data_IF_518847617667
#
_entry.id   IF_518847617667
#
_cell.length_a   1.000
_cell.length_b   1.000
_cell.length_c   1.000
_cell.angle_alpha   90.00
_cell.angle_beta   90.00
_cell.angle_gamma   90.00
#
_symmetry.space_group_name_H-M   'P 1'
#
loop_
_entity.id
_entity.type
_entity.pdbx_description
1 polymer ?
#
# COMPACT_ATOMS: atom_id res chain seq x y z
N UNK A 1 12.78 -12.99 -24.26
CA UNK A 1 11.93 -11.62 -24.00
C UNK A 1 11.08 -11.49 -22.73
N UNK A 2 10.77 -12.62 -22.48
CA UNK A 2 9.60 -12.95 -21.16
C UNK A 2 10.45 -12.88 -19.71
N UNK A 3 12.07 -13.38 -19.65
CA UNK A 3 12.93 -13.33 -18.82
C UNK A 3 13.03 -11.78 -17.93
N UNK A 4 13.48 -11.08 -18.92
CA UNK A 4 13.88 -9.82 -18.78
C UNK A 4 12.50 -9.42 -17.82
N UNK A 5 11.81 -9.19 -18.96
CA UNK A 5 10.13 -8.56 -18.33
C UNK A 5 10.00 -8.64 -16.97
N UNK A 6 9.89 -10.39 -16.77
CA UNK A 6 9.32 -10.69 -15.41
C UNK A 6 10.52 -10.30 -14.07
N UNK A 7 11.73 -10.06 -14.68
CA UNK A 7 12.97 -9.52 -13.99
C UNK A 7 12.73 -8.34 -13.67
N UNK A 8 12.13 -7.58 -14.44
CA UNK A 8 12.04 -5.75 -14.48
C UNK A 8 10.89 -5.59 -13.45
N UNK A 9 9.88 -6.56 -13.43
CA UNK A 9 8.47 -6.42 -12.86
C UNK A 9 8.72 -6.84 -11.09
N UNK A 10 9.80 -8.25 -11.04
CA UNK A 10 10.01 -7.92 -9.58
C UNK A 10 10.70 -7.29 -9.19
N UNK A 11 11.62 -6.58 -9.39
CA UNK A 11 12.27 -5.34 -9.13
C UNK A 11 11.91 -3.90 -8.64
N UNK A 12 11.32 -3.60 -9.98
CA UNK A 12 9.85 -2.24 -9.26
C UNK A 12 8.99 -2.64 -8.49
N UNK A 13 8.22 -3.51 -8.71
CA UNK A 13 7.43 -4.42 -7.58
C UNK A 13 7.96 -3.96 -6.23
N UNK A 14 9.68 -5.04 -5.99
CA UNK A 14 9.89 -5.13 -4.60
C UNK A 14 10.07 -3.75 -4.28
N UNK A 15 10.56 -2.83 -5.19
CA UNK A 15 11.08 -1.07 -4.68
C UNK A 15 9.63 -0.78 -3.83
N UNK A 16 9.01 -0.88 -4.39
CA UNK A 16 7.46 -0.38 -4.25
C UNK A 16 7.17 -0.41 -2.48
N UNK A 17 6.78 -2.38 -2.18
CA UNK A 17 6.72 -2.52 -0.86
C UNK A 17 7.56 -2.26 -0.21
N UNK A 18 8.99 -1.99 -0.42
CA UNK A 18 9.86 -2.15 0.68
C UNK A 18 10.05 -0.25 0.85
N UNK A 19 9.34 0.52 0.48
CA UNK A 19 9.00 1.88 0.61
C UNK A 19 8.77 1.88 2.30
N UNK A 20 8.86 2.58 2.90
CA UNK A 20 8.85 3.22 4.30
C UNK A 20 7.35 3.36 4.41
N UNK A 21 6.67 3.13 4.89
CA UNK A 21 4.94 3.59 5.42
C UNK A 21 3.98 2.98 5.82
N UNK A 22 2.89 2.57 6.27
CA UNK A 22 2.18 2.30 7.41
C UNK A 22 1.70 1.08 6.90
N UNK A 23 1.80 0.34 6.10
CA UNK A 23 1.57 -0.63 4.81
C UNK A 23 2.69 -2.03 5.28
N UNK A 24 4.19 -1.32 5.10
CA UNK A 24 5.16 -2.08 5.25
C UNK A 24 5.80 -1.83 6.74
N UNK A 25 5.50 -1.01 8.18
CA UNK A 25 5.46 -1.05 9.44
C UNK A 25 4.36 -2.38 9.67
N UNK A 26 3.25 -2.00 9.31
CA UNK A 26 2.77 -3.39 9.34
C UNK A 26 2.61 -4.61 9.28
N UNK A 27 3.06 -4.87 7.51
CA UNK A 27 3.41 -5.83 7.37
C UNK A 27 4.39 -6.76 8.75
N UNK A 28 5.54 -5.68 8.63
CA UNK A 28 6.81 -6.18 9.54
C UNK A 28 6.27 -6.52 10.57
N UNK A 29 5.39 -5.76 12.00
CA UNK A 29 4.64 -6.17 12.89
C UNK A 29 4.36 -7.85 13.35
N UNK A 30 3.20 -7.53 12.24
CA UNK A 30 2.45 -9.03 11.80
C UNK A 30 3.36 -10.08 11.57
N UNK A 31 4.57 -10.00 10.45
CA UNK A 31 5.46 -10.94 10.36
C UNK A 31 6.61 -11.34 11.68
N UNK A 32 6.95 -10.14 11.97
CA UNK A 32 7.70 -10.68 13.55
C UNK A 32 6.73 -11.17 14.48
N UNK A 33 5.35 -11.55 14.55
CA UNK A 33 4.05 -11.96 15.55
C UNK A 33 4.07 -13.53 14.93
N UNK A 34 3.96 -13.60 13.18
CA UNK A 34 3.16 -14.62 13.04
C UNK A 34 3.71 -15.25 11.48
N UNK A 35 4.96 -14.92 11.60
CA UNK A 35 6.05 -15.23 10.80
C UNK A 35 5.94 -14.75 9.28
N UNK A 36 6.46 -15.70 8.35
CA UNK A 36 5.87 -15.39 6.79
C UNK A 36 4.33 -15.32 6.37
N UNK A 37 3.95 -16.13 7.02
CA UNK A 37 2.01 -16.70 7.00
C UNK A 37 1.65 -15.39 7.13
N UNK A 38 1.96 -14.22 8.43
CA UNK A 38 1.60 -13.28 8.42
C UNK A 38 1.74 -12.25 7.27
N UNK A 39 2.80 -12.03 6.56
CA UNK A 39 3.18 -11.65 5.66
C UNK A 39 2.49 -11.78 4.19
N UNK A 40 2.28 -12.92 3.85
CA UNK A 40 1.32 -13.49 3.24
C UNK A 40 0.15 -13.00 3.05
N UNK A 41 -0.56 -13.03 3.67
CA UNK A 41 -1.56 -12.66 4.29
C UNK A 41 -2.18 -11.44 4.18
N UNK A 42 -1.45 -10.46 4.46
CA UNK A 42 -1.58 -8.84 4.82
C UNK A 42 -1.09 -8.56 2.71
N UNK A 43 -0.49 -9.47 2.07
CA UNK A 43 -0.44 -9.39 0.68
C UNK A 43 -1.47 -9.70 0.09
N UNK A 44 -2.46 -10.96 0.32
CA UNK A 44 -3.36 -11.20 -0.04
C UNK A 44 -4.58 -9.88 -0.14
N UNK A 45 -4.62 -9.78 0.90
CA UNK A 45 -5.52 -8.54 1.61
C UNK A 45 -5.44 -7.31 0.56
N UNK A 46 -3.81 -6.83 0.95
CA UNK A 46 -3.76 -5.75 -0.23
C UNK A 46 -4.26 -5.92 -1.47
N UNK A 47 -3.63 -7.15 -2.27
CA UNK A 47 -4.07 -7.28 -3.50
C UNK A 47 -5.43 -7.77 -3.45
N UNK A 48 -6.41 -7.58 -3.22
CA UNK A 48 -7.88 -7.68 -3.03
C UNK A 48 -8.53 -6.52 -3.13
N UNK A 49 -8.17 -5.73 -2.41
CA UNK A 49 -8.23 -4.27 -2.71
C UNK A 49 -8.14 -3.68 -4.23
N UNK A 50 -6.53 -3.98 -4.36
CA UNK A 50 -5.93 -3.15 -5.40
C UNK A 50 -6.04 -3.87 -6.68
N UNK A 51 -6.13 -4.61 -6.36
CA UNK A 51 -6.72 -5.50 -8.01
C UNK A 51 -7.90 -5.17 -9.22
N UNK A 52 -9.08 -5.22 -8.26
CA UNK A 52 -10.09 -4.11 -8.64
C UNK A 52 -9.86 -2.88 -9.16
N UNK A 53 -9.25 -2.10 -8.55
CA UNK A 53 -8.58 -0.51 -8.64
C UNK A 53 -7.74 -0.61 -9.74
N UNK A 54 -6.76 -1.42 -9.96
CA UNK A 54 -6.17 -1.46 -11.39
C UNK A 54 -7.01 -1.85 -12.30
N UNK A 55 -7.69 -3.18 -12.11
CA UNK A 55 -8.71 -3.03 -13.66
C UNK A 55 -9.34 -1.89 -13.78
N UNK A 56 -10.09 -1.30 -13.35
CA UNK A 56 -10.67 -0.21 -13.64
C UNK A 56 -9.90 0.92 -14.10
N UNK A 57 -8.62 1.03 -13.61
CA UNK A 57 -7.63 2.11 -14.40
C UNK A 57 -7.23 1.26 -15.87
N UNK A 58 -6.88 0.08 -15.78
CA UNK A 58 -6.79 -0.46 -17.04
C UNK A 58 -7.84 -0.48 -17.89
N UNK A 59 -9.00 -0.18 -17.79
CA UNK A 59 -10.41 -0.20 -18.64
C UNK A 59 -10.27 1.00 -19.13
N UNK A 60 -10.09 2.47 -18.34
CA UNK A 60 -11.02 3.34 -18.69
C UNK A 60 -11.49 3.90 -17.74
N UNK A 61 -12.36 3.15 -17.27
CA UNK A 61 -13.37 3.60 -16.53
C UNK A 61 -13.02 4.05 -15.24
N UNK A 62 -11.80 4.09 -14.78
CA UNK A 62 -11.53 4.71 -13.37
C UNK A 62 -11.46 6.48 -13.83
N UNK A 63 -11.41 6.54 -15.22
CA UNK A 63 -11.40 8.18 -15.53
C UNK A 63 -12.58 9.11 -15.44
N UNK A 64 -13.38 8.36 -15.75
CA UNK A 64 -14.69 9.18 -15.80
C UNK A 64 -15.18 9.26 -14.34
N UNK A 65 -15.27 8.19 -13.60
CA UNK A 65 -15.53 7.92 -12.02
C UNK A 65 -14.18 9.14 -11.68
N UNK A 66 -13.51 9.61 -11.78
CA UNK A 66 -12.08 10.12 -11.15
C UNK A 66 -12.84 11.54 -11.79
N UNK A 67 -13.20 12.07 -12.52
CA UNK A 67 -13.54 13.26 -12.86
C UNK A 67 -14.67 13.85 -11.62
N UNK A 68 -15.79 12.97 -11.47
CA UNK A 68 -16.62 13.46 -10.88
C UNK A 68 -16.33 13.28 -9.08
N UNK A 69 -15.38 12.86 -8.76
CA UNK A 69 -15.37 12.15 -7.26
C UNK A 69 -13.66 12.82 -6.78
N UNK A 70 -13.20 13.65 -7.89
CA UNK A 70 -11.47 13.70 -8.17
C UNK A 70 -11.29 14.79 -6.66
N UNK A 71 -12.34 15.75 -6.42
CA UNK A 71 -12.06 16.81 -5.37
C UNK A 71 -12.60 16.16 -3.74
N UNK A 72 -13.58 15.06 -4.00
CA UNK A 72 -13.96 14.37 -2.21
C UNK A 72 -12.92 13.27 -2.42
N UNK A 73 -11.93 12.54 -3.32
CA UNK A 73 -11.07 11.64 -3.40
C UNK A 73 -9.49 11.99 -2.91
N UNK A 74 -9.13 13.51 -3.85
CA UNK A 74 -8.22 14.09 -2.93
C UNK A 74 -8.48 14.57 -1.54
N UNK A 75 -9.16 15.39 -0.96
CA UNK A 75 -9.59 15.52 0.19
C UNK A 75 -9.34 13.91 1.43
N UNK A 76 -10.37 13.16 0.66
CA UNK A 76 -10.27 12.15 1.96
C UNK A 76 -9.03 11.79 1.78
N UNK A 77 -8.39 11.33 0.80
CA UNK A 77 -7.26 10.58 1.06
C UNK A 77 -5.96 11.38 1.45
N UNK A 78 -5.70 12.83 1.05
CA UNK A 78 -5.00 13.87 1.93
C UNK A 78 -5.29 13.87 2.95
N UNK A 79 -6.51 13.57 3.63
CA UNK A 79 -6.61 13.24 5.47
C UNK A 79 -6.62 12.20 5.53
N UNK A 80 -6.54 11.29 5.41
CA UNK A 80 -5.80 9.70 5.61
C UNK A 80 -4.11 9.53 5.44
N UNK A 81 -3.62 10.34 4.53
CA UNK A 81 -2.57 10.66 4.07
C UNK A 81 -1.60 11.44 5.77
N UNK A 82 -2.50 12.39 6.28
CA UNK A 82 -2.03 13.22 7.24
C UNK A 82 -2.35 12.11 8.40
N UNK A 83 -3.66 11.37 8.83
CA UNK A 83 -3.82 10.76 9.72
C UNK A 83 -2.75 9.22 9.92
N UNK A 84 -2.19 9.13 8.98
CA UNK A 84 -1.15 7.73 8.79
C UNK A 84 0.21 7.97 9.35
N UNK A 85 0.45 9.48 8.23
CA UNK A 85 1.53 10.26 9.12
C UNK A 85 1.51 10.63 10.48
N UNK A 86 0.66 11.03 10.98
CA UNK A 86 0.70 10.87 12.86
C UNK A 86 0.80 10.57 13.67
N UNK A 87 0.28 8.87 12.99
CA UNK A 87 0.03 7.70 13.82
C UNK A 87 1.21 7.00 13.80
N UNK A 88 2.03 6.99 12.67
CA UNK A 88 3.47 6.43 12.44
C UNK A 88 4.34 7.13 13.13
N UNK A 89 4.54 8.82 13.51
CA UNK A 89 5.33 9.55 14.24
C UNK A 89 4.70 8.90 15.62
N UNK A 90 3.41 9.30 15.95
CA UNK A 90 3.21 8.70 17.75
C UNK A 90 3.83 7.28 17.82
N UNK A 91 3.36 6.20 17.02
CA UNK A 91 3.72 4.92 17.15
C UNK A 91 5.91 5.00 17.61
N UNK A 92 6.52 6.12 16.54
CA UNK A 92 7.42 6.04 16.96
C UNK A 92 7.92 6.48 18.04
N UNK A 93 7.63 7.49 18.59
CA UNK A 93 7.84 8.29 19.82
C UNK A 93 7.55 7.67 20.80
N UNK A 94 6.24 6.67 20.98
CA UNK A 94 5.79 6.34 22.12
C UNK A 94 6.81 5.12 22.37
N UNK A 95 7.78 4.20 21.67
CA UNK A 95 8.41 2.99 21.99
C UNK A 95 9.84 3.77 22.21
N UNK A 96 9.79 4.89 21.88
CA UNK A 96 11.59 5.31 22.69
C UNK A 96 11.04 5.93 23.66
N UNK A 97 10.20 5.65 24.50
CA UNK A 97 10.12 6.07 25.87
C UNK A 97 10.04 5.21 27.03
N UNK A 98 9.59 3.76 26.24
CA UNK A 98 10.05 2.12 26.72
C UNK A 98 11.53 1.72 26.26
#
# INVERSE_FOLDING_TARGET
MILPFIFKVAVISSSGVLAPGPLTAATAAIGLKHGWKGGFWVSLGHAAVELPLVILIATGVAVALTQAASSFLSIAGGAMLVFFAFMTAKSAISKAEE
#
